data_IF_672906503542
#
_entry.id   IF_672906503542
#
_cell.length_a   1.000
_cell.length_b   1.000
_cell.length_c   1.000
_cell.angle_alpha   90.00
_cell.angle_beta   90.00
_cell.angle_gamma   90.00
#
_symmetry.space_group_name_H-M   'P 1'
#
loop_
_entity.id
_entity.type
_entity.pdbx_description
1 polymer ?
#
# COMPACT_ATOMS: atom_id res chain seq x y z
N UNK A 1 25.41 -28.42 36.09
CA UNK A 1 26.19 -27.81 35.17
C UNK A 1 24.99 -28.38 33.90
N UNK A 2 23.76 -27.40 33.80
CA UNK A 2 22.90 -28.02 32.65
C UNK A 2 21.84 -27.08 32.15
N UNK A 3 22.32 -25.60 33.01
CA UNK A 3 21.38 -24.20 32.14
C UNK A 3 21.67 -23.89 30.99
N UNK A 4 22.91 -23.76 30.31
CA UNK A 4 22.93 -23.40 29.16
C UNK A 4 22.56 -24.17 27.87
N UNK A 5 22.46 -25.29 27.88
CA UNK A 5 22.07 -26.20 26.61
C UNK A 5 20.42 -26.08 26.44
N UNK A 6 19.43 -25.16 27.54
CA UNK A 6 18.04 -25.39 27.31
C UNK A 6 18.08 -24.44 26.90
N UNK A 7 18.71 -22.99 26.96
CA UNK A 7 18.42 -22.01 26.47
C UNK A 7 19.09 -21.68 25.25
N UNK A 8 20.10 -22.02 24.56
CA UNK A 8 20.70 -22.47 23.09
C UNK A 8 19.32 -22.92 22.59
N UNK A 9 18.86 -24.30 22.81
CA UNK A 9 17.64 -24.52 22.02
C UNK A 9 17.07 -23.85 22.08
N UNK A 10 15.78 -22.95 22.85
CA UNK A 10 14.77 -22.53 23.25
C UNK A 10 14.73 -21.12 22.20
N UNK A 11 16.74 -20.60 21.95
CA UNK A 11 16.65 -19.35 21.02
C UNK A 11 16.44 -19.83 19.29
N UNK A 12 16.38 -21.27 19.45
CA UNK A 12 17.14 -21.56 17.97
C UNK A 12 15.33 -21.94 17.31
N UNK A 13 14.63 -22.74 18.43
CA UNK A 13 13.03 -22.78 17.94
C UNK A 13 12.36 -21.83 18.22
N UNK A 14 12.74 -20.26 18.63
CA UNK A 14 12.34 -19.12 17.98
C UNK A 14 12.78 -18.95 17.13
N UNK A 15 13.96 -18.77 16.76
CA UNK A 15 14.35 -18.88 15.54
C UNK A 15 13.66 -19.20 13.90
N UNK A 16 13.83 -20.42 13.95
CA UNK A 16 13.00 -21.38 13.11
C UNK A 16 11.59 -20.73 13.16
N UNK A 17 10.65 -20.75 13.95
CA UNK A 17 9.37 -20.28 14.36
C UNK A 17 9.33 -19.06 13.24
N UNK A 18 10.46 -18.21 13.56
CA UNK A 18 10.11 -16.53 13.03
C UNK A 18 10.33 -16.89 11.13
N UNK A 19 10.96 -17.89 10.57
CA UNK A 19 11.37 -18.15 9.47
C UNK A 19 10.38 -18.61 8.61
N UNK A 20 9.41 -19.53 9.28
CA UNK A 20 8.57 -20.76 8.64
C UNK A 20 7.31 -19.55 8.59
N UNK A 21 7.32 -18.36 9.07
CA UNK A 21 5.78 -17.53 8.19
C UNK A 21 6.36 -16.88 7.06
N UNK A 22 7.35 -16.75 6.53
CA UNK A 22 7.76 -16.13 5.25
C UNK A 22 7.45 -17.19 4.42
N UNK A 23 7.70 -18.36 4.30
CA UNK A 23 7.78 -19.48 3.04
C UNK A 23 6.19 -19.21 2.29
N UNK A 24 5.37 -18.58 3.13
CA UNK A 24 4.19 -19.21 1.95
C UNK A 24 3.14 -18.40 1.08
N UNK A 25 3.73 -17.24 1.04
CA UNK A 25 3.24 -16.43 -0.01
C UNK A 25 3.74 -16.45 -1.89
N UNK A 26 5.06 -17.06 -1.54
CA UNK A 26 5.67 -16.94 -2.77
C UNK A 26 5.01 -18.15 -3.73
N UNK A 27 4.17 -19.04 -3.77
CA UNK A 27 3.94 -19.78 -4.75
C UNK A 27 2.10 -19.42 -5.11
N UNK A 28 1.62 -18.43 -4.57
CA UNK A 28 0.30 -18.46 -4.62
C UNK A 28 -0.10 -17.27 -6.28
N UNK A 29 0.81 -17.16 -7.31
CA UNK A 29 0.48 -15.79 -8.01
C UNK A 29 0.62 -16.34 -9.53
N UNK A 30 0.68 -17.79 -9.83
CA UNK A 30 1.13 -18.16 -10.66
C UNK A 30 0.07 -19.45 -11.58
N UNK A 31 -1.18 -19.95 -10.84
CA UNK A 31 -1.68 -20.71 -11.21
C UNK A 31 -3.03 -20.09 -10.74
N UNK A 32 -3.29 -19.24 -11.87
CA UNK A 32 -4.76 -19.12 -12.47
C UNK A 32 -5.22 -19.74 -13.59
N UNK A 33 -6.16 -21.05 -13.45
CA UNK A 33 -6.41 -21.27 -14.35
C UNK A 33 -7.12 -20.66 -15.59
N UNK A 34 -7.32 -21.05 -16.63
CA UNK A 34 -8.52 -20.18 -17.60
C UNK A 34 -9.97 -19.55 -16.57
N UNK A 35 -10.35 -21.02 -16.51
CA UNK A 35 -12.01 -21.09 -15.42
C UNK A 35 -11.20 -20.08 -14.32
N UNK A 36 -10.46 -19.60 -13.90
CA UNK A 36 -10.60 -18.92 -12.68
C UNK A 36 -10.85 -17.15 -12.97
N UNK A 37 -10.67 -16.79 -14.34
CA UNK A 37 -10.53 -15.86 -14.99
C UNK A 37 -11.64 -15.09 -15.40
N UNK A 38 -13.17 -16.29 -15.36
CA UNK A 38 -14.86 -16.21 -16.07
C UNK A 38 -15.24 -15.93 -14.64
N UNK A 39 -14.30 -15.56 -13.76
CA UNK A 39 -15.79 -15.34 -12.14
C UNK A 39 -16.10 -13.42 -12.37
N UNK A 40 -17.27 -13.04 -13.08
CA UNK A 40 -17.67 -11.80 -12.41
C UNK A 40 -16.84 -10.83 -12.10
N UNK A 41 -16.45 -9.80 -12.57
CA UNK A 41 -15.72 -8.95 -11.89
C UNK A 41 -16.43 -7.77 -10.85
N UNK A 42 -16.69 -8.30 -9.52
CA UNK A 42 -17.88 -7.87 -8.46
C UNK A 42 -16.90 -6.67 -7.89
N UNK A 43 -15.21 -6.11 -8.97
CA UNK A 43 -15.16 -5.07 -7.96
C UNK A 43 -15.80 -3.68 -7.94
N UNK A 44 -15.40 -2.62 -7.08
CA UNK A 44 -16.32 -1.25 -7.51
C UNK A 44 -15.08 -0.34 -6.92
N UNK A 45 -14.81 0.59 -7.37
CA UNK A 45 -13.60 1.57 -6.95
C UNK A 45 -14.49 2.61 -7.31
N UNK A 46 -13.88 4.03 -6.41
CA UNK A 46 -14.12 4.97 -7.38
C UNK A 46 -13.45 5.62 -8.23
N UNK A 47 -14.13 6.29 -9.30
CA UNK A 47 -13.71 6.61 -10.71
C UNK A 47 -14.13 8.19 -10.43
N UNK A 48 -13.18 8.97 -10.53
CA UNK A 48 -13.51 10.17 -10.49
C UNK A 48 -11.57 11.22 -11.26
N UNK A 49 -12.29 12.77 -11.01
CA UNK A 49 -10.82 13.49 -12.01
C UNK A 49 -11.32 14.79 -11.11
N UNK A 50 -9.95 15.01 -10.33
CA UNK A 50 -10.32 16.26 -10.11
C UNK A 50 -10.47 17.42 -10.99
N UNK A 51 -10.30 17.50 -12.42
CA UNK A 51 -10.22 18.16 -13.63
C UNK A 51 -11.81 18.30 -13.93
N UNK A 52 -12.26 17.46 -13.15
CA UNK A 52 -13.89 16.76 -13.58
C UNK A 52 -14.99 17.77 -12.52
N UNK A 53 -14.48 16.60 -11.65
CA UNK A 53 -15.23 16.36 -10.42
C UNK A 53 -14.71 17.51 -9.34
N UNK A 54 -13.68 18.15 -9.21
CA UNK A 54 -13.31 19.07 -8.38
C UNK A 54 -12.81 18.23 -7.01
N UNK A 55 -13.25 19.18 -5.98
CA UNK A 55 -13.12 19.09 -4.58
C UNK A 55 -13.84 17.46 -4.05
N UNK A 56 -14.38 16.98 -4.78
CA UNK A 56 -15.34 15.91 -4.54
C UNK A 56 -14.87 14.08 -4.93
N UNK A 57 -14.07 14.80 -5.77
CA UNK A 57 -12.54 13.58 -5.77
C UNK A 57 -11.64 13.56 -4.82
N UNK A 58 -11.50 14.75 -4.29
CA UNK A 58 -10.25 14.48 -3.51
C UNK A 58 -10.40 14.40 -1.56
N UNK A 59 -11.66 14.50 -1.67
CA UNK A 59 -12.18 14.60 -0.04
C UNK A 59 -13.52 13.64 -0.54
N UNK A 60 -13.62 12.34 0.08
CA UNK A 60 -14.51 11.29 -0.30
C UNK A 60 -14.86 10.92 1.24
N UNK A 61 -15.16 12.13 1.77
CA UNK A 61 -15.96 11.87 3.44
C UNK A 61 -17.31 12.44 3.08
N UNK A 62 -17.57 12.51 2.08
CA UNK A 62 -19.49 12.59 1.80
C UNK A 62 -19.91 11.11 1.32
N UNK A 63 -21.43 11.43 1.27
CA UNK A 63 -21.98 10.58 -0.19
C UNK A 63 -21.53 10.92 -1.45
N UNK A 64 -21.07 10.25 -1.80
CA UNK A 64 -20.38 9.76 -3.01
C UNK A 64 -21.12 8.78 -4.04
N UNK A 65 -21.80 8.15 -3.59
CA UNK A 65 -22.67 7.02 -4.41
C UNK A 65 -22.28 7.31 -5.84
N UNK A 66 -22.33 8.70 -6.55
CA UNK A 66 -22.40 8.88 -8.01
C UNK A 66 -20.73 8.58 -8.64
N UNK A 67 -19.55 8.38 -7.51
CA UNK A 67 -18.19 8.17 -7.45
C UNK A 67 -18.12 6.45 -7.84
N UNK A 68 -19.20 6.07 -7.02
CA UNK A 68 -19.10 4.24 -7.16
C UNK A 68 -19.29 3.80 -8.62
N UNK A 69 -18.01 2.95 -9.06
CA UNK A 69 -18.23 2.17 -9.79
C UNK A 69 -17.81 0.92 -10.17
N UNK A 70 -18.52 -0.23 -10.57
CA UNK A 70 -18.45 -1.19 -10.40
C UNK A 70 -17.34 -1.51 -11.99
N UNK A 71 -16.29 -2.04 -11.56
CA UNK A 71 -15.33 -2.42 -12.74
C UNK A 71 -15.41 -3.36 -13.70
N UNK A 72 -15.53 -3.35 -15.05
CA UNK A 72 -15.32 -3.89 -16.17
C UNK A 72 -14.47 -4.85 -16.68
N UNK A 73 -14.65 -5.94 -16.93
CA UNK A 73 -14.06 -6.90 -17.60
C UNK A 73 -12.74 -7.50 -16.57
N UNK A 74 -11.35 -7.45 -17.01
CA UNK A 74 -10.42 -7.98 -16.48
C UNK A 74 -9.73 -6.72 -15.27
N UNK A 75 -10.57 -5.36 -15.05
CA UNK A 75 -10.07 -3.99 -14.53
C UNK A 75 -10.33 -4.55 -13.01
N UNK A 76 -9.61 -5.65 -12.62
CA UNK A 76 -9.37 -6.08 -10.68
C UNK A 76 -8.54 -5.13 -9.91
N UNK A 77 -8.15 -4.27 -10.02
CA UNK A 77 -7.18 -3.07 -9.66
C UNK A 77 -8.19 -1.63 -9.34
N UNK A 78 -7.83 -0.94 -8.14
CA UNK A 78 -8.57 0.20 -7.78
C UNK A 78 -7.37 0.85 -7.84
N UNK A 79 -7.17 1.88 -9.00
CA UNK A 79 -6.07 2.97 -8.24
C UNK A 79 -6.17 4.41 -7.83
N UNK A 80 -5.62 5.19 -6.79
CA UNK A 80 -5.10 6.78 -6.70
C UNK A 80 -3.98 7.07 -7.81
N UNK A 81 -3.73 7.86 -8.53
CA UNK A 81 -3.15 8.66 -9.27
C UNK A 81 -3.27 10.12 -8.48
N UNK A 82 -2.25 10.74 -7.54
CA UNK A 82 -1.67 11.95 -7.69
C UNK A 82 -0.92 12.35 -7.87
N UNK A 83 -1.24 13.68 -8.24
CA UNK A 83 -0.07 14.55 -9.24
C UNK A 83 0.31 15.65 -7.88
N UNK A 84 1.43 15.74 -8.08
CA UNK A 84 1.86 17.39 -6.94
C UNK A 84 3.13 17.99 -7.69
N UNK A 85 3.33 18.67 -7.18
CA UNK A 85 4.75 19.66 -6.83
C UNK A 85 5.78 20.23 -6.08
N UNK A 86 6.67 20.64 -6.16
CA UNK A 86 7.47 21.35 -5.19
C UNK A 86 8.46 21.97 -5.78
N UNK A 87 8.40 23.62 -5.48
CA UNK A 87 9.29 24.45 -5.96
C UNK A 87 10.49 24.69 -4.90
N UNK A 88 11.82 24.12 -5.44
CA UNK A 88 13.35 24.51 -4.31
C UNK A 88 13.90 26.05 -4.57
N UNK A 89 14.14 26.90 -3.89
CA UNK A 89 14.94 28.26 -3.91
C UNK A 89 16.57 27.85 -3.03
N UNK A 90 17.49 28.18 -3.35
CA UNK A 90 18.49 28.31 -2.57
C UNK A 90 18.97 27.87 -1.22
N UNK A 91 17.99 28.40 -0.44
CA UNK A 91 17.73 28.44 0.55
C UNK A 91 15.88 27.37 1.17
N UNK A 92 15.39 27.35 0.76
CA UNK A 92 14.20 26.56 1.28
C UNK A 92 13.35 25.60 -0.07
N UNK A 93 12.55 24.88 0.50
CA UNK A 93 12.02 23.90 -0.74
C UNK A 93 10.75 24.11 0.17
N UNK A 94 9.56 24.53 -0.97
CA UNK A 94 8.33 24.38 -0.60
C UNK A 94 7.44 22.97 -0.38
N UNK A 95 6.41 23.02 0.47
CA UNK A 95 5.71 21.68 0.69
C UNK A 95 4.86 21.13 -0.76
N UNK A 96 4.73 19.95 -1.01
CA UNK A 96 3.96 19.59 -2.04
C UNK A 96 2.44 19.90 -2.32
N UNK A 97 2.51 20.86 -2.55
CA UNK A 97 1.55 21.28 -3.75
C UNK A 97 0.35 19.85 -4.62
N UNK A 98 -0.66 19.55 -4.65
CA UNK A 98 -1.66 18.96 -4.95
C UNK A 98 -1.98 20.04 -6.06
N UNK A 99 -2.05 19.48 -7.72
CA UNK A 99 -2.73 20.08 -8.79
C UNK A 99 -3.68 19.19 -9.11
N UNK A 100 -3.68 17.45 -9.49
CA UNK A 100 -4.64 16.67 -9.59
C UNK A 100 -4.57 15.38 -9.32
N UNK A 101 -5.51 14.61 -9.04
CA UNK A 101 -5.72 13.31 -8.36
C UNK A 101 -6.86 12.47 -9.64
N UNK A 102 -6.38 11.50 -9.56
CA UNK A 102 -7.27 10.59 -10.38
C UNK A 102 -7.61 9.52 -9.77
N UNK A 103 -8.95 8.41 -9.52
CA UNK A 103 -9.05 7.37 -9.68
C UNK A 103 -9.79 6.59 -10.23
N UNK A 104 -9.31 5.53 -10.50
CA UNK A 104 -10.25 4.82 -11.68
C UNK A 104 -10.22 2.85 -11.33
N UNK A 105 -10.38 2.29 -12.27
CA UNK A 105 -10.27 0.85 -12.31
C UNK A 105 -9.17 0.68 -13.31
N UNK A 106 -8.25 -0.11 -13.09
CA UNK A 106 -7.32 -0.81 -13.61
C UNK A 106 -6.99 -2.14 -13.95
N UNK A 107 -6.25 -2.76 -14.79
CA UNK A 107 -6.24 -4.30 -14.82
C UNK A 107 -4.62 -4.59 -14.66
N UNK A 108 -3.55 -3.25 -14.51
CA UNK A 108 -2.19 -2.80 -14.42
C UNK A 108 -2.14 -1.94 -13.04
N UNK A 109 -1.25 -2.00 -12.36
CA UNK A 109 -1.24 -1.40 -11.60
C UNK A 109 0.89 -1.14 -10.93
N UNK A 110 1.20 -0.36 -10.78
CA UNK A 110 2.47 -0.55 -10.83
C UNK A 110 2.64 0.74 -8.90
N UNK A 111 2.91 0.58 -8.01
CA UNK A 111 2.48 1.46 -6.68
C UNK A 111 4.52 2.24 -6.79
N UNK A 112 4.10 3.73 -6.41
CA UNK A 112 5.07 4.16 -6.28
C UNK A 112 5.04 5.53 -6.99
N UNK A 113 6.21 6.46 -7.01
CA UNK A 113 6.09 7.97 -6.88
C UNK A 113 7.37 7.65 -8.59
N UNK A 114 6.78 8.57 -9.09
CA UNK A 114 7.93 9.14 -10.37
C UNK A 114 8.11 10.83 -10.03
N UNK A 115 9.45 10.63 -10.40
CA UNK A 115 9.98 12.38 -9.47
C UNK A 115 10.85 12.85 -10.80
N UNK A 116 10.49 14.37 -11.19
CA UNK A 116 10.76 14.74 -12.65
C UNK A 116 11.31 16.18 -12.20
N UNK A 117 12.30 16.98 -12.72
CA UNK A 117 12.68 18.00 -12.56
C UNK A 117 13.48 18.21 -11.85
N UNK A 118 14.40 19.17 -11.40
CA UNK A 118 15.92 19.71 -10.22
C UNK A 118 15.17 20.99 -9.43
N UNK A 119 14.87 22.25 -9.32
CA UNK A 119 14.09 23.45 -8.84
C UNK A 119 12.62 22.96 -8.69
N UNK A 120 12.46 22.56 -9.40
CA UNK A 120 10.73 22.55 -9.64
C UNK A 120 10.46 21.01 -9.83
N UNK A 121 10.36 20.10 -8.37
CA UNK A 121 10.40 18.96 -8.53
C UNK A 121 8.51 18.47 -9.10
N UNK A 122 8.12 17.61 -10.02
CA UNK A 122 7.00 17.57 -10.44
C UNK A 122 6.98 15.32 -9.51
N UNK A 123 5.64 15.46 -9.16
CA UNK A 123 5.33 14.08 -8.52
C UNK A 123 4.07 13.38 -9.11
N UNK A 124 4.54 11.96 -9.83
CA UNK A 124 3.62 11.13 -9.99
C UNK A 124 3.31 10.23 -9.04
N UNK A 125 2.42 9.81 -8.25
CA UNK A 125 2.37 9.34 -7.63
C UNK A 125 1.05 8.16 -7.49
N UNK A 126 1.53 7.06 -7.15
CA UNK A 126 -0.05 5.93 -8.01
C UNK A 126 0.15 4.98 -6.43
N UNK A 127 -0.90 4.55 -5.97
CA UNK A 127 -0.85 3.82 -4.54
C UNK A 127 -2.40 2.71 -5.68
N UNK A 128 -1.97 1.19 -5.25
CA UNK A 128 -2.94 0.44 -5.96
C UNK A 128 -3.13 -0.08 -4.62
N UNK A 129 -4.68 -0.49 -4.91
CA UNK A 129 -5.54 -1.68 -4.14
C UNK A 129 -6.52 -2.36 -4.71
N UNK A 130 -6.50 -3.82 -4.48
CA UNK A 130 -7.50 -4.85 -4.88
C UNK A 130 -8.82 -5.13 -4.00
N UNK A 131 -9.41 -4.42 -3.60
CA UNK A 131 -10.65 -4.61 -2.52
C UNK A 131 -11.46 -3.41 -2.55
N UNK A 132 -12.88 -3.50 -2.91
CA UNK A 132 -14.00 -2.56 -3.30
C UNK A 132 -13.65 -1.55 -2.37
N UNK A 133 -13.60 -0.41 -3.25
CA UNK A 133 -13.54 0.86 -2.62
C UNK A 133 -12.49 1.26 -1.85
N UNK A 134 -11.72 0.57 -1.74
CA UNK A 134 -10.44 0.60 -1.12
C UNK A 134 -9.44 1.95 -1.53
N UNK A 135 -9.50 2.50 -2.88
CA UNK A 135 -8.81 3.83 -3.69
C UNK A 135 -9.53 4.90 -2.59
N UNK A 136 -9.74 5.05 -1.28
CA UNK A 136 -9.98 6.13 -0.62
C UNK A 136 -8.94 6.89 -0.34
N UNK A 137 -7.31 6.57 -0.09
CA UNK A 137 -6.66 7.55 0.27
C UNK A 137 -6.00 8.27 -0.52
N UNK A 138 -4.94 9.47 -0.31
CA UNK A 138 -4.50 10.92 -1.25
C UNK A 138 -3.64 10.13 -2.04
N UNK A 139 -3.44 9.25 -2.80
CA UNK A 139 -1.99 9.04 -3.04
C UNK A 139 -0.85 8.81 -2.65
N UNK A 140 -0.51 9.24 -1.32
CA UNK A 140 0.64 9.21 -0.59
C UNK A 140 1.31 7.77 -0.84
N UNK A 141 2.74 8.33 -0.87
CA UNK A 141 3.81 6.76 -0.51
C UNK A 141 3.45 6.32 0.73
N UNK A 142 3.58 7.13 1.67
CA UNK A 142 2.99 6.43 3.32
C UNK A 142 1.79 5.74 3.43
N UNK A 143 0.79 5.66 2.43
CA UNK A 143 -0.56 4.24 2.42
C UNK A 143 -0.64 3.49 2.08
N UNK A 144 1.01 2.73 1.76
CA UNK A 144 1.20 1.68 1.28
C UNK A 144 1.86 0.87 2.37
N UNK A 145 2.12 1.70 3.69
CA UNK A 145 2.75 1.37 4.67
C UNK A 145 2.48 0.73 6.03
N UNK A 146 0.70 0.46 5.90
CA UNK A 146 0.53 -0.45 7.13
C UNK A 146 1.04 -1.58 7.91
N UNK A 147 1.51 -2.15 6.82
CA UNK A 147 1.98 -3.70 7.04
C UNK A 147 3.67 -3.54 7.27
N UNK A 148 4.42 -2.56 7.06
CA UNK A 148 5.64 -2.43 7.79
C UNK A 148 5.53 -1.91 9.44
N UNK A 149 4.98 -1.37 9.68
CA UNK A 149 4.53 -0.42 11.23
C UNK A 149 4.48 -2.48 12.35
N UNK A 150 3.59 -2.89 11.67
CA UNK A 150 3.34 -4.15 12.27
C UNK A 150 4.40 -5.19 12.54
N UNK A 151 5.52 -5.56 11.83
CA UNK A 151 6.18 -5.93 11.54
C UNK A 151 7.54 -5.62 12.38
N UNK A 152 7.45 -3.98 12.50
CA UNK A 152 8.83 -3.14 13.39
C UNK A 152 8.00 -3.42 14.60
N UNK A 153 7.08 -3.16 14.70
CA UNK A 153 6.35 -3.63 16.49
C UNK A 153 6.25 -4.66 17.06
N UNK A 154 6.13 -6.08 16.15
CA UNK A 154 6.27 -7.32 16.54
C UNK A 154 7.92 -7.51 16.65
N UNK A 155 8.71 -7.10 15.66
CA UNK A 155 10.01 -7.48 16.85
C UNK A 155 10.48 -6.48 17.69
N UNK A 156 10.11 -5.03 18.54
CA UNK A 156 10.26 -4.82 19.27
C UNK A 156 9.74 -5.23 20.18
N UNK A 157 8.10 -5.69 20.44
CA UNK A 157 7.20 -6.43 21.35
C UNK A 157 8.00 -8.13 21.95
N UNK A 158 8.74 -8.26 20.40
CA UNK A 158 9.64 -9.76 20.78
C UNK A 158 11.46 -9.39 21.87
N UNK A 159 11.58 -8.24 21.05
CA UNK A 159 13.20 -7.83 21.80
C UNK A 159 12.68 -7.75 23.41
N UNK A 160 11.86 -6.71 23.69
CA UNK A 160 11.07 -6.25 25.35
C UNK A 160 10.98 -7.89 25.64
N UNK A 161 10.37 -8.90 25.50
CA UNK A 161 10.04 -9.95 25.92
C UNK A 161 11.33 -10.69 26.46
N UNK A 162 12.02 -11.01 25.42
CA UNK A 162 13.12 -12.24 25.59
C UNK A 162 14.16 -11.19 26.49
N UNK A 163 14.39 -10.23 26.82
CA UNK A 163 14.67 -8.93 27.78
C UNK A 163 14.54 -9.46 28.98
N UNK A 164 13.30 -8.93 29.18
CA UNK A 164 12.07 -9.25 30.61
C UNK A 164 12.28 -10.83 30.87
N UNK A 165 11.94 -11.58 30.16
CA UNK A 165 12.16 -13.24 30.74
C UNK A 165 13.19 -13.75 30.76
N UNK A 166 14.50 -13.52 30.02
CA UNK A 166 15.92 -13.85 30.28
C UNK A 166 16.71 -12.63 30.87
N UNK A 167 16.79 -12.40 32.06
CA UNK A 167 17.67 -11.23 32.74
C UNK A 167 19.03 -11.55 33.02
#
# INVERSE_FOLDING_TARGET
MSTGSARAVAAFLILAASLSVSGGQLLSKEHRTHAASERANDLWCYQCNTMEDEERCVDLSGNYSSLMTKCKDDKRICIVKRFSFTTSTENSTSEPMMWALERKCTNKCEPGCIVIGERTKLYACTACCETSLCNTGKGTATDLNGREIGFVLALILQAVLTITLYP
#
